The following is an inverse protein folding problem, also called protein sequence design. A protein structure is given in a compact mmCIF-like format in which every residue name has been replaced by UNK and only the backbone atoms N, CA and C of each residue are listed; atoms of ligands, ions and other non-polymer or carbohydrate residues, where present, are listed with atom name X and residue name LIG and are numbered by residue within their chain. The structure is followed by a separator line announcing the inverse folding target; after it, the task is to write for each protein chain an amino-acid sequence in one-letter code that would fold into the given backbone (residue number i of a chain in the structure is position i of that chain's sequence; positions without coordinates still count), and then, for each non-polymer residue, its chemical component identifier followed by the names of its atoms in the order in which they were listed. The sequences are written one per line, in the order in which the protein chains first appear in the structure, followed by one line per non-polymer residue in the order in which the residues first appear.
data_IF_289852847476
#
_entry.id   IF_289852847476
#
_cell.length_a   1.000
_cell.length_b   1.000
_cell.length_c   1.000
_cell.angle_alpha   90.00
_cell.angle_beta   90.00
_cell.angle_gamma   90.00
#
_symmetry.space_group_name_H-M   'P 1'
#
loop_
_entity.id
_entity.type
_entity.pdbx_description
1 polymer ?
#
# COMPACT_ATOMS: atom_id res chain seq x y z
N UNK A 1 3.58 44.52 16.34
CA UNK A 1 3.71 43.23 17.13
C UNK A 1 2.82 42.35 15.99
N UNK A 2 3.25 41.27 15.14
CA UNK A 2 2.25 39.83 15.16
C UNK A 2 3.37 38.82 13.80
N UNK A 3 4.68 39.25 13.72
CA UNK A 3 4.92 38.49 12.71
C UNK A 3 5.97 37.08 13.36
N UNK A 4 5.54 37.34 14.66
CA UNK A 4 5.73 36.56 15.76
C UNK A 4 4.83 35.27 15.75
N UNK A 5 4.13 35.63 15.93
CA UNK A 5 2.37 34.64 15.95
C UNK A 5 2.43 33.68 14.55
N UNK A 6 2.63 34.76 13.32
CA UNK A 6 2.58 34.37 12.06
C UNK A 6 3.58 33.12 11.46
N UNK A 7 4.68 33.48 12.46
CA UNK A 7 6.00 32.38 12.11
C UNK A 7 5.60 30.59 13.33
N UNK A 8 4.62 30.96 14.01
CA UNK A 8 4.36 29.99 15.18
C UNK A 8 3.31 29.59 14.21
N UNK A 9 2.51 30.06 13.89
CA UNK A 9 1.51 29.86 12.86
C UNK A 9 2.12 28.74 11.23
N UNK A 10 2.74 29.20 10.80
CA UNK A 10 3.44 28.16 10.06
C UNK A 10 4.54 26.96 10.14
N UNK A 11 4.86 27.00 11.03
CA UNK A 11 5.77 26.30 11.67
C UNK A 11 4.67 24.95 12.01
N UNK A 12 3.56 25.44 12.56
CA UNK A 12 2.32 24.54 13.37
C UNK A 12 1.72 23.48 11.97
N UNK A 13 1.53 24.70 10.89
CA UNK A 13 1.12 23.82 9.83
C UNK A 13 1.49 23.16 8.86
N UNK A 14 3.36 23.69 9.00
CA UNK A 14 4.14 22.38 8.68
C UNK A 14 4.40 21.22 9.29
N UNK A 15 4.53 21.41 10.38
CA UNK A 15 4.87 20.30 11.84
C UNK A 15 3.52 19.16 11.19
N UNK A 16 2.13 20.21 11.00
CA UNK A 16 0.55 19.17 10.84
C UNK A 16 0.93 18.72 9.68
N UNK A 17 1.49 18.80 8.02
CA UNK A 17 1.70 18.57 6.91
C UNK A 17 3.13 17.38 6.82
N UNK A 18 3.99 17.56 7.98
CA UNK A 18 4.75 16.87 8.37
C UNK A 18 4.20 15.14 8.76
N UNK A 19 3.40 15.58 9.75
CA UNK A 19 2.45 14.53 10.35
C UNK A 19 1.67 13.49 9.51
N UNK A 20 0.86 14.27 8.34
CA UNK A 20 0.61 13.40 7.51
C UNK A 20 1.18 13.12 6.20
N UNK A 21 2.31 12.99 6.06
CA UNK A 21 3.60 12.43 5.35
C UNK A 21 3.79 11.21 5.46
N UNK A 22 3.95 11.13 6.73
CA UNK A 22 4.73 9.90 7.97
C UNK A 22 4.28 8.79 8.21
N UNK A 23 2.11 9.12 8.06
CA UNK A 23 1.52 8.02 8.23
C UNK A 23 1.00 7.31 6.96
N UNK A 24 2.10 7.74 5.72
CA UNK A 24 1.60 7.22 4.65
C UNK A 24 2.52 5.88 3.98
N UNK A 25 3.17 5.29 5.17
CA UNK A 25 3.79 3.76 4.97
C UNK A 25 3.02 3.18 4.31
N UNK A 26 3.05 2.31 3.31
CA UNK A 26 2.81 0.87 2.60
C UNK A 26 2.54 -0.13 3.46
N UNK A 27 1.41 -0.08 4.27
CA UNK A 27 1.20 -1.54 4.97
C UNK A 27 0.54 -2.36 4.31
N UNK A 28 1.19 -3.54 3.66
CA UNK A 28 0.67 -4.38 2.72
C UNK A 28 -0.80 -4.98 3.85
N UNK A 29 -0.94 -5.21 4.88
CA UNK A 29 -1.64 -6.07 5.89
C UNK A 29 -2.87 -4.67 6.11
N UNK A 30 -2.95 -3.26 5.95
CA UNK A 30 -3.51 -2.76 6.23
C UNK A 30 -4.35 -2.67 4.96
N UNK A 31 -3.87 -2.55 3.76
CA UNK A 31 -4.19 -2.49 2.68
C UNK A 31 -5.34 -3.85 2.33
N UNK A 32 -5.14 -4.79 2.52
CA UNK A 32 -5.68 -6.28 2.93
C UNK A 32 -6.97 -5.94 3.93
N UNK A 33 -6.85 -5.04 4.76
CA UNK A 33 -7.55 -5.17 5.84
C UNK A 33 -7.54 -6.44 6.90
N UNK A 34 -6.46 -6.79 6.66
CA UNK A 34 -5.95 -8.30 7.45
C UNK A 34 -5.22 -8.20 8.55
N UNK A 35 -5.32 -8.50 9.85
CA UNK A 35 -4.46 -8.62 10.91
C UNK A 35 -2.57 -9.30 10.17
N UNK A 36 -1.88 -8.83 11.06
CA UNK A 36 -0.59 -9.73 10.83
C UNK A 36 -0.12 -11.18 10.91
N UNK A 37 -1.23 -11.37 11.95
CA UNK A 37 -1.06 -12.89 12.49
C UNK A 37 -2.43 -13.85 11.12
N UNK A 38 -2.39 -13.22 10.12
CA UNK A 38 -3.51 -13.64 8.92
C UNK A 38 -3.12 -14.78 8.19
N UNK A 39 -3.71 -15.64 8.63
CA UNK A 39 -3.57 -17.01 6.90
C UNK A 39 -3.66 -16.21 6.05
N UNK A 40 -2.94 -17.79 4.92
CA UNK A 40 -3.19 -17.48 3.49
C UNK A 40 -4.78 -17.32 3.19
N UNK A 41 -5.56 -18.36 3.84
CA UNK A 41 -7.26 -18.19 3.60
C UNK A 41 -8.29 -16.86 3.72
N UNK A 42 -7.32 -16.05 4.75
CA UNK A 42 -7.66 -14.75 5.26
C UNK A 42 -7.26 -14.07 3.88
N UNK A 43 -6.24 -13.72 3.66
CA UNK A 43 -5.47 -13.08 2.74
C UNK A 43 -6.26 -13.41 1.39
N UNK A 44 -6.47 -14.37 1.04
CA UNK A 44 -7.00 -14.81 -0.15
C UNK A 44 -8.86 -14.40 -0.32
N UNK A 45 -9.15 -14.88 0.95
CA UNK A 45 -10.55 -14.29 1.14
C UNK A 45 -11.01 -12.79 1.31
N UNK A 46 -9.87 -11.82 1.77
CA UNK A 46 -9.90 -10.27 1.32
C UNK A 46 -9.68 -9.55 0.62
N UNK A 47 -8.43 -10.06 -0.40
CA UNK A 47 -8.34 -9.68 -1.51
C UNK A 47 -9.66 -10.39 -2.69
N UNK A 48 -10.33 -11.33 -2.65
CA UNK A 48 -11.52 -11.23 -3.26
C UNK A 48 -12.74 -10.25 -3.56
N UNK A 49 -12.71 -10.04 -2.03
CA UNK A 49 -13.79 -9.29 -1.38
C UNK A 49 -13.24 -7.97 -2.13
N UNK A 50 -11.90 -7.56 -1.92
CA UNK A 50 -11.60 -5.96 -2.05
C UNK A 50 -11.22 -5.83 -3.93
N UNK A 51 -10.71 -7.01 -4.56
CA UNK A 51 -10.74 -6.57 -5.46
C UNK A 51 -12.34 -6.58 -5.93
N UNK A 52 -13.21 -7.31 -6.24
CA UNK A 52 -14.69 -7.03 -6.61
C UNK A 52 -15.25 -5.43 -6.67
N UNK A 53 -14.98 -4.92 -5.10
CA UNK A 53 -15.18 -3.42 -4.50
C UNK A 53 -14.54 -2.68 -5.28
N UNK A 54 -13.32 -3.14 -5.73
CA UNK A 54 -12.25 -1.83 -6.29
C UNK A 54 -12.18 -1.96 -7.71
N UNK A 55 -12.56 -3.07 -8.54
CA UNK A 55 -12.81 -3.08 -9.71
C UNK A 55 -13.09 -1.92 -10.66
N UNK A 56 -12.53 -1.51 -11.42
CA UNK A 56 -11.83 -0.15 -11.67
C UNK A 56 -13.54 0.28 -13.03
N UNK A 57 -14.18 -1.10 -13.75
CA UNK A 57 -15.50 -1.45 -14.01
C UNK A 57 -16.77 -0.69 -12.81
N UNK A 58 -16.64 -0.91 -12.15
CA UNK A 58 -17.41 -0.41 -10.67
C UNK A 58 -17.36 1.00 -10.16
N UNK A 59 -15.94 1.12 -10.38
CA UNK A 59 -15.31 3.01 -9.69
C UNK A 59 -14.77 3.43 -11.05
N UNK A 60 -15.24 3.34 -12.14
CA UNK A 60 -14.82 4.50 -13.42
C UNK A 60 -14.85 6.30 -13.52
N UNK A 61 -15.22 6.31 -11.95
CA UNK A 61 -15.34 7.92 -11.86
C UNK A 61 -14.54 8.08 -10.75
N UNK A 62 -13.12 7.02 -9.99
CA UNK A 62 -12.49 7.27 -8.82
C UNK A 62 -11.17 7.25 -9.59
N UNK A 63 -10.19 8.20 -9.71
CA UNK A 63 -8.94 8.23 -10.07
C UNK A 63 -7.85 7.33 -9.62
N UNK A 64 -8.34 7.30 -8.50
CA UNK A 64 -7.58 6.67 -7.54
C UNK A 64 -7.96 4.88 -7.20
N UNK A 65 -9.02 4.64 -8.06
CA UNK A 65 -9.36 3.07 -8.26
C UNK A 65 -7.76 2.23 -8.77
N UNK A 66 -7.78 2.82 -9.79
CA UNK A 66 -6.16 1.80 -10.38
C UNK A 66 -5.49 2.26 -9.48
N UNK A 67 -4.65 2.94 -8.80
CA UNK A 67 -3.94 3.40 -7.69
C UNK A 67 -4.29 2.36 -6.60
N UNK A 68 -5.13 2.68 -5.97
CA UNK A 68 -5.82 1.46 -4.83
C UNK A 68 -5.84 -0.25 -5.15
N UNK A 69 -6.63 -0.72 -6.83
CA UNK A 69 -6.19 -1.93 -7.02
C UNK A 69 -4.60 -2.18 -7.24
N UNK A 70 -3.65 -1.39 -7.55
CA UNK A 70 -2.22 -1.88 -7.87
C UNK A 70 -2.11 -1.90 -6.79
N UNK A 71 -2.02 -1.43 -5.49
CA UNK A 71 -1.91 -2.23 -4.00
C UNK A 71 -2.55 -2.96 -3.69
N UNK A 72 -3.70 -2.98 -3.92
CA UNK A 72 -3.87 -4.17 -3.45
C UNK A 72 -3.67 -5.71 -4.32
N UNK A 73 -3.23 -5.32 -5.31
CA UNK A 73 -2.48 -6.64 -6.02
C UNK A 73 -1.17 -6.99 -5.52
N UNK A 74 0.02 -5.65 -4.91
CA UNK A 74 0.58 -6.25 -4.27
C UNK A 74 0.72 -6.57 -3.34
N UNK A 75 0.13 -6.12 -2.26
CA UNK A 75 -0.47 -6.42 -0.83
C UNK A 75 -0.27 -8.27 -1.16
N UNK A 76 -1.51 -8.60 -1.98
CA UNK A 76 -1.99 -10.01 -2.11
C UNK A 76 -0.61 -10.79 -2.66
N UNK A 77 0.34 -10.32 -3.65
CA UNK A 77 1.03 -11.10 -3.93
C UNK A 77 2.57 -11.19 -3.28
N UNK A 78 2.67 -10.18 -2.41
CA UNK A 78 3.85 -10.62 -1.65
C UNK A 78 3.11 -10.95 -0.30
N UNK A 79 2.00 -10.71 0.47
CA UNK A 79 1.35 -12.01 1.90
C UNK A 79 0.28 -13.15 1.20
N UNK A 80 0.92 -13.85 -0.09
CA UNK A 80 0.43 -15.00 -0.40
C UNK A 80 1.72 -15.68 -0.81
N UNK A 81 2.53 -15.49 -1.05
CA UNK A 81 3.86 -16.46 -0.76
C UNK A 81 4.58 -16.37 0.47
N UNK A 82 4.81 -17.68 1.00
CA UNK A 82 5.41 -17.50 2.46
C UNK A 82 6.39 -16.85 2.53
N UNK A 83 7.70 -16.82 1.50
CA UNK A 83 9.20 -16.70 1.12
C UNK A 83 9.20 -15.08 0.95
N UNK A 84 8.24 -14.33 0.14
CA UNK A 84 7.99 -13.18 0.15
C UNK A 84 7.52 -12.25 0.76
N UNK A 85 6.65 -12.99 1.72
CA UNK A 85 5.48 -12.14 3.63
C UNK A 85 6.81 -12.60 4.28
N UNK A 86 8.02 -13.63 4.77
CA UNK A 86 9.02 -13.33 5.83
C UNK A 86 9.97 -12.25 5.54
N UNK A 87 10.47 -12.24 3.76
CA UNK A 87 11.30 -10.78 3.64
C UNK A 87 10.63 -9.90 3.81
N UNK A 88 9.29 -8.99 3.33
CA UNK A 88 8.34 -8.17 3.92
C UNK A 88 8.34 -8.16 5.25
N UNK A 89 7.83 -9.16 6.03
CA UNK A 89 7.78 -8.86 7.49
C UNK A 89 9.49 -8.45 7.89
N UNK A 90 10.54 -9.06 7.58
CA UNK A 90 11.75 -8.69 8.08
C UNK A 90 12.41 -7.35 7.66
N UNK A 91 12.16 -7.02 6.19
CA UNK A 91 13.25 -5.87 5.78
C UNK A 91 12.21 -4.93 5.50
N UNK A 92 11.02 -4.66 5.38
CA UNK A 92 9.57 -4.23 5.12
C UNK A 92 10.01 -4.14 3.31
N UNK A 93 8.86 -3.38 2.48
CA UNK A 93 9.28 -2.82 0.97
C UNK A 93 10.40 -2.69 0.11
N UNK A 94 11.57 -2.74 1.48
CA UNK A 94 12.83 -2.18 0.43
C UNK A 94 13.47 -3.56 0.13
N UNK A 95 12.97 -4.76 0.93
CA UNK A 95 13.87 -6.13 0.68
C UNK A 95 13.43 -6.97 -0.21
N UNK A 96 11.93 -6.55 -0.73
CA UNK A 96 11.60 -6.93 -1.98
C UNK A 96 12.16 -6.05 -3.44
N UNK A 97 12.47 -5.24 -3.09
CA UNK A 97 13.10 -4.47 -4.79
C UNK A 97 14.40 -5.16 -4.55
N UNK A 98 15.06 -6.34 -3.93
CA UNK A 98 16.04 -6.77 -4.29
C UNK A 98 15.63 -7.98 -5.46
N UNK A 99 14.59 -8.49 -5.38
CA UNK A 99 14.12 -9.52 -6.13
C UNK A 99 12.92 -9.08 -7.58
N UNK A 100 12.69 -7.78 -7.50
CA UNK A 100 12.63 -6.98 -8.58
C UNK A 100 13.76 -6.84 -9.84
N UNK A 101 14.86 -6.81 -9.16
CA UNK A 101 16.01 -7.07 -10.03
C UNK A 101 15.95 -8.28 -10.98
N UNK A 102 15.68 -9.65 -10.50
CA UNK A 102 15.96 -10.61 -11.52
C UNK A 102 15.19 -11.23 -12.30
N UNK A 103 14.10 -10.32 -12.33
CA UNK A 103 12.97 -10.79 -13.77
C UNK A 103 12.18 -9.74 -14.25
N UNK A 104 12.93 -9.56 -15.60
CA UNK A 104 12.44 -8.07 -16.00
C UNK A 104 10.91 -8.38 -16.67
N UNK A 105 9.74 -8.91 -16.05
CA UNK A 105 8.45 -8.55 -15.90
C UNK A 105 7.76 -7.78 -14.92
N UNK A 106 7.49 -6.51 -14.91
CA UNK A 106 6.28 -6.05 -13.98
C UNK A 106 5.77 -7.09 -13.45
N UNK A 107 5.60 -7.28 -12.28
CA UNK A 107 4.68 -8.14 -11.59
C UNK A 107 3.14 -7.89 -11.65
N UNK A 108 3.38 -6.69 -11.70
CA UNK A 108 1.66 -6.02 -11.99
C UNK A 108 1.41 -6.20 -13.46
N UNK A 109 1.99 -6.35 -14.66
CA UNK A 109 1.75 -6.38 -15.84
C UNK A 109 1.28 -7.11 -16.19
N UNK A 110 1.05 -8.59 -15.41
CA UNK A 110 0.18 -9.99 -15.89
C UNK A 110 -1.29 -9.74 -15.21
N UNK A 111 -1.36 -9.05 -14.61
CA UNK A 111 -3.06 -8.79 -13.60
C UNK A 111 -3.84 -7.87 -14.68
N UNK A 112 -3.16 -7.08 -15.46
CA UNK A 112 -3.74 -6.00 -16.27
C UNK A 112 -3.78 -5.61 -17.80
N UNK A 113 -3.30 -7.04 -18.71
CA UNK A 113 -3.16 -6.93 -19.65
C UNK A 113 -3.83 -8.48 -20.08
#
# INVERSE_FOLDING_TARGET
MNIGLSMNFILVVNLLLFITQVLCGRDFYSILGVSRSATLNQIKKAYRKLAKEFHPDKNPDDPHAQDKFQDLGAAYEVLSDEDKRKTYDQYGEEGLKNDAFSGGSDPFASFFW
#
